data_IF_510029055835
#
_entry.id   IF_510029055835
#
_cell.length_a   1.000
_cell.length_b   1.000
_cell.length_c   1.000
_cell.angle_alpha   90.00
_cell.angle_beta   90.00
_cell.angle_gamma   90.00
#
_symmetry.space_group_name_H-M   'P 1'
#
loop_
_entity.id
_entity.type
_entity.pdbx_description
1 polymer ?
#
# COMPACT_ATOMS: atom_id res chain seq x y z
N UNK A 1 -4.27 10.02 8.01
CA UNK A 1 -4.48 9.62 7.04
C UNK A 1 -3.37 9.71 6.07
N UNK A 2 -3.63 8.59 5.69
CA UNK A 2 -2.39 8.23 4.43
C UNK A 2 -1.80 9.32 3.48
N UNK A 3 -0.98 9.57 3.49
CA UNK A 3 -0.36 10.56 2.29
C UNK A 3 0.51 10.22 1.25
N UNK A 4 0.69 10.45 0.05
CA UNK A 4 1.28 10.48 -0.79
C UNK A 4 2.10 11.27 -1.84
N UNK A 5 3.34 11.10 -2.30
CA UNK A 5 4.69 11.82 -2.75
C UNK A 5 4.49 10.95 -4.32
N UNK A 6 4.82 11.75 -5.12
CA UNK A 6 5.40 11.33 -6.47
C UNK A 6 6.87 11.97 -6.29
N UNK A 7 8.00 11.02 -6.96
CA UNK A 7 9.58 11.81 -7.88
C UNK A 7 9.27 11.29 -8.75
N UNK A 8 10.07 11.63 -10.11
CA UNK A 8 10.52 11.24 -10.62
C UNK A 8 12.06 11.02 -10.69
N UNK A 9 12.97 9.64 -10.69
CA UNK A 9 14.05 8.92 -10.87
C UNK A 9 14.46 8.29 -11.76
N UNK A 10 15.23 9.23 -12.15
CA UNK A 10 15.90 8.65 -13.93
C UNK A 10 15.01 8.34 -14.89
N UNK A 11 13.29 8.87 -14.97
CA UNK A 11 12.59 8.79 -16.01
C UNK A 11 11.83 7.45 -15.37
N UNK A 12 11.85 7.05 -14.14
CA UNK A 12 11.09 6.35 -13.53
C UNK A 12 10.02 7.03 -12.22
N UNK A 13 8.73 7.11 -12.92
CA UNK A 13 7.58 7.75 -11.86
C UNK A 13 7.89 6.69 -10.51
N UNK A 14 8.27 7.34 -8.87
CA UNK A 14 8.28 6.23 -7.98
C UNK A 14 7.27 7.16 -7.22
N UNK A 15 6.34 6.60 -6.57
CA UNK A 15 5.47 6.75 -5.59
C UNK A 15 5.92 6.61 -4.27
N UNK A 16 5.95 7.50 -3.41
CA UNK A 16 6.09 6.67 -1.67
C UNK A 16 4.67 7.43 -0.76
N UNK A 17 3.97 6.05 -0.14
CA UNK A 17 2.87 6.38 0.69
C UNK A 17 3.14 5.92 2.08
N UNK A 18 2.97 7.42 2.35
CA UNK A 18 3.13 7.02 4.46
C UNK A 18 1.91 6.82 4.69
N UNK A 19 2.02 6.01 5.80
CA UNK A 19 0.93 5.44 6.28
C UNK A 19 1.04 5.73 8.09
N UNK A 20 0.45 5.85 9.00
CA UNK A 20 0.23 5.87 10.28
C UNK A 20 0.17 4.39 10.91
N UNK A 21 0.33 4.05 11.99
CA UNK A 21 0.39 2.81 13.16
C UNK A 21 -1.05 2.82 13.01
N UNK A 22 -1.63 1.84 12.86
CA UNK A 22 -3.31 0.97 12.69
C UNK A 22 -3.79 1.75 12.13
N UNK A 23 -3.31 2.50 10.60
CA UNK A 23 -4.26 2.60 9.44
C UNK A 23 -3.93 1.75 8.25
N UNK A 24 -5.55 1.83 7.98
CA UNK A 24 -5.49 0.70 6.68
C UNK A 24 -5.55 1.52 5.35
N UNK A 25 -4.91 1.44 4.32
CA UNK A 25 -5.24 1.45 2.92
C UNK A 25 -5.32 0.76 2.12
N UNK A 26 -6.06 0.92 0.90
CA UNK A 26 -6.58 0.37 -0.71
C UNK A 26 -5.51 1.28 -1.48
N UNK A 27 -4.47 0.55 -1.98
CA UNK A 27 -3.83 0.91 -2.84
C UNK A 27 -4.65 0.34 -4.60
N UNK A 28 -4.12 0.84 -5.23
CA UNK A 28 -5.18 0.87 -7.18
C UNK A 28 -4.00 -0.28 -7.29
N UNK A 29 -4.11 -1.38 -8.31
CA UNK A 29 -4.01 -1.81 -9.28
C UNK A 29 -4.41 -2.38 -10.53
N UNK A 30 -5.33 -1.44 -10.52
CA UNK A 30 -5.85 -1.32 -12.18
C UNK A 30 -5.80 -0.12 -13.04
N UNK A 31 -4.69 0.40 -12.40
CA UNK A 31 -4.03 2.01 -13.07
C UNK A 31 -5.12 2.87 -13.58
N UNK A 32 -6.56 2.62 -13.15
CA UNK A 32 -7.36 3.42 -13.60
C UNK A 32 -8.07 4.64 -12.80
N UNK A 33 -7.42 4.46 -11.49
CA UNK A 33 -7.73 5.68 -10.54
C UNK A 33 -7.70 6.57 -10.59
N UNK A 34 -8.66 7.68 -10.29
CA UNK A 34 -8.74 8.81 -10.18
C UNK A 34 -8.08 9.51 -8.90
N UNK A 35 -7.91 8.65 -8.15
CA UNK A 35 -6.86 8.76 -6.94
C UNK A 35 -6.02 8.26 -7.01
N UNK A 36 -4.76 8.17 -7.89
CA UNK A 36 -3.84 6.85 -7.72
C UNK A 36 -2.86 8.16 -6.56
N UNK A 37 -2.31 7.08 -6.10
CA UNK A 37 -2.31 5.78 -6.05
C UNK A 37 -3.41 5.20 -5.11
N UNK A 38 -3.75 5.61 -4.56
CA UNK A 38 -5.18 4.62 -4.00
C UNK A 38 -6.69 4.39 -4.94
N UNK A 39 -6.96 3.39 -4.52
CA UNK A 39 -7.90 2.74 -4.64
C UNK A 39 -9.36 3.35 -4.84
N UNK A 40 -10.23 4.04 -5.68
CA UNK A 40 -11.43 4.91 -5.85
C UNK A 40 -12.43 4.26 -6.14
N UNK A 41 -12.19 2.17 -6.71
CA UNK A 41 -13.35 1.44 -6.81
C UNK A 41 -13.34 1.85 -8.05
N UNK A 42 -12.96 2.21 -9.03
CA UNK A 42 -13.22 2.14 -11.07
C UNK A 42 -12.48 0.71 -11.16
N UNK A 43 -11.90 0.18 -10.27
CA UNK A 43 -11.61 -1.57 -10.43
C UNK A 43 -12.67 -2.50 -11.25
N UNK A 44 -13.60 -1.66 -10.33
CA UNK A 44 -15.20 -2.49 -10.70
C UNK A 44 -15.49 -3.09 -12.24
N UNK A 45 -14.77 -1.82 -12.67
CA UNK A 45 -15.38 -2.18 -14.30
C UNK A 45 -14.17 -2.83 -15.00
N UNK A 46 -12.90 -3.47 -14.59
CA UNK A 46 -11.83 -4.24 -14.87
C UNK A 46 -11.66 -5.60 -14.06
N UNK A 47 -12.52 -6.41 -14.95
CA UNK A 47 -12.22 -7.97 -14.23
C UNK A 47 -11.08 -8.47 -13.90
N UNK A 48 -10.89 -9.20 -12.69
CA UNK A 48 -9.56 -9.92 -11.95
C UNK A 48 -9.00 -8.97 -11.63
N UNK A 49 -9.22 -7.51 -11.26
CA UNK A 49 -8.22 -6.39 -10.73
C UNK A 49 -8.61 -5.96 -9.73
N UNK A 50 -8.03 -6.40 -8.15
CA UNK A 50 -8.58 -5.73 -7.26
C UNK A 50 -7.71 -4.69 -6.85
N UNK A 51 -7.76 -3.86 -5.37
CA UNK A 51 -6.58 -3.53 -5.02
C UNK A 51 -5.52 -4.03 -3.83
N UNK A 52 -4.58 -3.80 -3.59
CA UNK A 52 -3.82 -4.04 -2.74
C UNK A 52 -4.36 -3.58 -1.51
N UNK A 53 -4.64 -4.48 -0.03
CA UNK A 53 -4.86 -4.00 0.91
C UNK A 53 -4.00 -3.77 1.57
N UNK A 54 -3.50 -2.51 2.81
CA UNK A 54 -2.34 -2.27 2.94
C UNK A 54 -2.70 -1.92 4.49
N UNK A 55 -2.12 -2.62 5.74
CA UNK A 55 -2.58 -2.66 6.93
C UNK A 55 -1.13 -2.46 7.46
N UNK A 56 -1.00 -1.22 8.31
CA UNK A 56 -0.23 -0.87 9.55
C UNK A 56 -0.46 -1.13 10.47
N UNK A 57 0.32 -1.96 11.08
CA UNK A 57 -0.17 -2.86 12.60
C UNK A 57 0.00 -2.00 13.08
N UNK A 58 -0.52 -1.76 14.22
CA UNK A 58 -0.92 -0.42 15.47
C UNK A 58 0.56 -0.55 16.59
N UNK A 59 1.76 -2.55 16.53
CA UNK A 59 2.33 -2.49 17.30
C UNK A 59 3.02 -3.53 16.19
N UNK A 60 4.62 -3.77 16.01
CA UNK A 60 5.22 -4.29 15.39
C UNK A 60 4.58 -5.92 15.43
N UNK A 61 5.14 -6.72 14.84
CA UNK A 61 4.41 -8.40 15.17
C UNK A 61 5.53 -8.82 15.98
N UNK A 62 5.39 -9.12 16.69
CA UNK A 62 6.47 -9.46 17.81
C UNK A 62 6.96 -11.13 16.87
N UNK A 63 8.31 -10.92 16.87
CA UNK A 63 9.43 -11.77 16.28
C UNK A 63 8.83 -12.94 17.52
N UNK A 64 8.29 -14.04 16.85
CA UNK A 64 8.56 -15.30 17.60
C UNK A 64 9.91 -15.44 17.52
N UNK A 65 10.48 -15.65 19.07
CA UNK A 65 11.84 -15.35 19.52
C UNK A 65 12.19 -16.64 18.52
N UNK A 66 12.89 -17.29 17.04
CA UNK A 66 14.10 -17.84 17.03
C UNK A 66 15.31 -17.67 18.14
N UNK A 67 14.63 -17.64 18.96
CA UNK A 67 16.13 -18.27 19.88
C UNK A 67 16.10 -19.23 20.27
N UNK A 68 17.40 -20.24 20.01
CA UNK A 68 17.93 -21.29 20.92
C UNK A 68 17.27 -22.35 20.47
N UNK A 69 17.77 -23.22 19.16
CA UNK A 69 18.03 -24.69 18.84
C UNK A 69 19.58 -24.93 18.25
N UNK A 70 20.18 -25.30 19.81
CA UNK A 70 21.06 -26.02 19.63
C UNK A 70 22.71 -25.90 19.06
#
# INVERSE_FOLDING_TARGET
>A
MATYQNEDRMGHLRTTVQIEPGERVALCRCFQSKNFPFCDGTHKQHPGKGPVIVEALAEPLSHAEEENNG
#
